data_IF_843196987035
#
_entry.id   IF_843196987035
#
_cell.length_a   1.000
_cell.length_b   1.000
_cell.length_c   1.000
_cell.angle_alpha   90.00
_cell.angle_beta   90.00
_cell.angle_gamma   90.00
#
_symmetry.space_group_name_H-M   'P 1'
#
loop_
_entity.id
_entity.type
_entity.pdbx_description
1 polymer ?
#
# COMPACT_ATOMS: atom_id res chain seq x y z
N UNK A 1 -19.88 -14.41 -17.12
CA UNK A 1 -20.24 -13.10 -17.35
C UNK A 1 -18.27 -12.57 -16.78
N UNK A 2 -17.85 -11.86 -17.57
CA UNK A 2 -16.37 -11.60 -17.14
C UNK A 2 -16.50 -10.52 -16.33
N UNK A 3 -17.32 -9.58 -16.66
CA UNK A 3 -17.30 -8.18 -15.65
C UNK A 3 -17.84 -8.44 -14.43
N UNK A 4 -18.57 -9.44 -14.13
CA UNK A 4 -18.82 -9.70 -12.60
C UNK A 4 -18.17 -10.52 -11.78
N UNK A 5 -17.38 -10.98 -12.47
CA UNK A 5 -16.05 -12.12 -12.00
C UNK A 5 -14.79 -11.02 -11.81
N UNK A 6 -14.68 -9.85 -12.74
CA UNK A 6 -13.49 -8.67 -12.33
C UNK A 6 -14.00 -7.68 -11.38
N UNK A 7 -15.14 -7.66 -11.54
CA UNK A 7 -16.07 -6.93 -10.34
C UNK A 7 -15.65 -7.37 -9.04
N UNK A 8 -15.98 -8.69 -8.48
CA UNK A 8 -16.20 -9.56 -7.53
C UNK A 8 -14.36 -10.23 -7.29
N UNK A 9 -13.66 -9.74 -7.84
CA UNK A 9 -12.34 -10.06 -7.55
C UNK A 9 -11.56 -8.31 -7.12
N UNK A 10 -11.78 -7.44 -7.73
CA UNK A 10 -11.85 -6.32 -7.49
C UNK A 10 -12.34 -5.52 -5.99
N UNK A 11 -13.40 -5.92 -5.61
CA UNK A 11 -13.85 -5.74 -4.46
C UNK A 11 -13.27 -6.09 -3.04
N UNK A 12 -13.05 -7.69 -3.81
CA UNK A 12 -12.29 -8.83 -2.35
C UNK A 12 -10.37 -8.73 -2.32
N UNK A 13 -10.17 -8.19 -3.48
CA UNK A 13 -8.92 -7.85 -3.37
C UNK A 13 -8.73 -6.45 -2.82
N UNK A 14 -8.33 -5.52 -3.88
CA UNK A 14 -7.65 -4.23 -4.10
C UNK A 14 -8.46 -3.17 -3.08
N UNK A 15 -9.82 -3.46 -3.56
CA UNK A 15 -10.89 -2.46 -2.36
C UNK A 15 -10.59 -2.73 -0.95
N UNK A 16 -10.57 -3.98 -0.85
CA UNK A 16 -10.54 -4.67 0.92
C UNK A 16 -9.01 -3.64 1.19
N UNK A 17 -8.16 -4.47 0.69
CA UNK A 17 -7.21 -3.52 1.47
C UNK A 17 -6.73 -2.24 1.33
N UNK A 18 -7.41 -1.22 0.53
CA UNK A 18 -7.39 -0.09 0.89
C UNK A 18 -8.40 0.62 1.38
N UNK A 19 -9.31 -0.48 2.38
CA UNK A 19 -10.32 -0.05 3.40
C UNK A 19 -9.75 -0.13 4.37
N UNK A 20 -9.01 -1.27 4.92
CA UNK A 20 -7.96 -2.05 6.15
C UNK A 20 -6.88 -0.73 6.40
N UNK A 21 -6.50 -0.32 5.27
CA UNK A 21 -4.96 0.85 5.27
C UNK A 21 -6.24 2.03 5.93
N UNK A 22 -6.66 2.53 5.07
CA UNK A 22 -7.66 3.14 5.18
C UNK A 22 -8.20 3.88 7.03
N UNK A 23 -8.63 2.25 7.63
CA UNK A 23 -9.27 2.41 8.53
C UNK A 23 -7.60 2.56 9.92
N UNK A 24 -6.37 1.77 9.19
CA UNK A 24 -5.47 2.38 10.42
C UNK A 24 -5.26 3.53 10.26
N UNK A 25 -5.56 4.22 8.82
CA UNK A 25 -4.95 5.51 8.99
C UNK A 25 -5.89 6.74 9.51
N UNK A 26 -6.98 6.23 9.88
CA UNK A 26 -7.80 7.16 10.49
C UNK A 26 -7.87 6.77 12.28
N UNK A 27 -7.71 5.57 12.45
CA UNK A 27 -6.88 5.31 14.05
C UNK A 27 -5.79 5.95 14.28
N UNK A 28 -4.61 6.30 13.42
CA UNK A 28 -3.13 7.03 13.87
C UNK A 28 -3.67 8.71 13.72
N UNK A 29 -4.43 9.01 13.00
CA UNK A 29 -4.84 10.28 12.74
C UNK A 29 -5.33 10.70 14.14
N UNK A 30 -6.32 9.90 14.27
CA UNK A 30 -7.34 10.42 15.65
C UNK A 30 -6.52 10.44 17.08
N UNK A 31 -5.44 9.45 17.07
CA UNK A 31 -4.43 9.38 18.10
C UNK A 31 -3.41 10.75 17.67
N UNK A 32 -3.22 11.63 17.11
CA UNK A 32 -2.18 12.35 16.48
C UNK A 32 -0.76 11.67 16.56
N UNK A 33 -0.89 10.47 15.97
CA UNK A 33 0.13 10.12 15.62
C UNK A 33 1.09 10.17 14.33
N UNK A 34 -0.08 10.25 13.59
CA UNK A 34 0.04 10.50 11.75
C UNK A 34 -0.77 12.01 11.46
N UNK A 35 -0.47 12.81 10.43
CA UNK A 35 -0.86 13.94 10.08
C UNK A 35 -1.65 13.62 8.54
N UNK A 36 -2.72 12.62 8.57
CA UNK A 36 -3.57 11.89 7.73
C UNK A 36 -5.06 12.65 7.17
N UNK A 37 -5.45 14.18 6.64
CA UNK A 37 -6.38 14.74 7.02
C UNK A 37 -7.75 13.84 5.60
N UNK A 38 -6.82 13.04 4.57
CA UNK A 38 -7.51 12.58 3.98
C UNK A 38 -7.42 11.18 3.82
N UNK A 39 -7.26 10.15 5.11
CA UNK A 39 -7.49 8.44 4.77
C UNK A 39 -7.32 7.69 3.76
N UNK A 40 -8.17 8.20 2.93
CA UNK A 40 -8.62 7.70 1.79
C UNK A 40 -7.58 7.33 0.54
N UNK A 41 -7.18 8.52 0.22
CA UNK A 41 -6.57 9.39 -0.62
C UNK A 41 -5.31 8.97 -0.37
N UNK A 42 -5.00 9.20 0.54
CA UNK A 42 -3.44 8.32 1.84
C UNK A 42 -3.34 7.04 1.52
N UNK A 43 -4.39 6.05 1.94
CA UNK A 43 -4.38 4.76 1.73
C UNK A 43 -3.94 4.13 0.39
N UNK A 44 -4.60 4.94 -0.67
CA UNK A 44 -4.46 4.51 -2.13
C UNK A 44 -2.94 5.16 -2.55
N UNK A 45 -2.15 6.35 -2.12
CA UNK A 45 -0.79 6.29 -2.49
C UNK A 45 0.01 5.80 -1.49
N UNK A 46 -0.45 5.55 -0.50
CA UNK A 46 0.68 4.21 0.44
C UNK A 46 0.88 2.68 -0.32
N UNK A 47 -0.77 2.27 -0.79
CA UNK A 47 -0.46 1.20 -1.32
C UNK A 47 -0.06 1.08 -2.76
N UNK A 48 0.25 2.53 -3.73
CA UNK A 48 1.48 2.78 -4.45
C UNK A 48 2.38 2.53 -4.36
N UNK A 49 2.92 3.22 -3.30
CA UNK A 49 4.32 2.88 -2.71
C UNK A 49 4.60 1.51 -3.06
N UNK A 50 3.70 0.50 -2.46
CA UNK A 50 4.56 -1.18 -2.80
C UNK A 50 3.85 -1.91 -4.01
N UNK A 51 2.95 -1.34 -4.10
CA UNK A 51 2.48 -1.91 -5.92
C UNK A 51 2.71 -1.11 -6.77
N UNK A 52 3.88 -0.52 -6.96
CA UNK A 52 4.24 0.39 -7.75
C UNK A 52 4.92 -0.85 -9.29
N UNK A 53 5.32 0.00 -10.67
CA UNK A 53 5.64 -0.40 -11.61
C UNK A 53 6.83 -1.35 -11.28
N UNK A 54 7.91 -1.06 -10.13
CA UNK A 54 8.66 -1.97 -9.77
C UNK A 54 8.77 -3.05 -9.43
N UNK A 55 7.38 -3.57 -8.99
CA UNK A 55 7.31 -4.80 -8.02
C UNK A 55 6.88 -5.89 -9.19
N UNK A 56 5.80 -5.13 -10.16
CA UNK A 56 5.35 -6.18 -11.30
C UNK A 56 6.56 -6.33 -12.37
N UNK A 57 7.25 -5.29 -12.20
CA UNK A 57 8.55 -5.73 -13.30
C UNK A 57 9.58 -7.14 -12.56
N UNK A 58 9.73 -6.54 -11.31
CA UNK A 58 10.50 -7.43 -10.83
C UNK A 58 10.27 -9.06 -10.57
N UNK A 59 8.72 -8.81 -10.35
CA UNK A 59 8.15 -10.26 -9.81
C UNK A 59 7.59 -10.89 -11.45
N UNK A 60 8.27 -9.89 -12.65
CA UNK A 60 8.06 -10.67 -13.89
C UNK A 60 9.14 -11.20 -14.45
N UNK A 61 10.07 -10.41 -14.00
CA UNK A 61 11.83 -10.70 -15.12
C UNK A 61 12.71 -11.06 -13.93
N UNK A 62 12.39 -11.06 -12.92
CA UNK A 62 13.50 -11.41 -11.61
C UNK A 62 12.95 -11.73 -10.56
N UNK A 63 12.63 -13.17 -10.74
CA UNK A 63 12.00 -13.98 -9.94
C UNK A 63 12.69 -14.32 -8.42
N UNK A 64 14.04 -14.40 -8.61
CA UNK A 64 15.31 -14.44 -7.76
C UNK A 64 15.10 -13.30 -6.74
N UNK A 65 15.04 -12.20 -7.04
CA UNK A 65 14.81 -10.42 -6.48
C UNK A 65 13.13 -10.86 -6.01
N UNK A 66 11.99 -10.88 -6.43
CA UNK A 66 10.98 -11.04 -6.01
C UNK A 66 10.62 -11.87 -4.96
N UNK A 67 11.78 -13.24 -4.53
CA UNK A 67 11.85 -13.50 -3.47
C UNK A 67 12.32 -13.51 -2.58
N UNK A 68 13.70 -12.66 -2.72
CA UNK A 68 14.98 -12.38 -1.77
C UNK A 68 13.90 -11.27 -0.61
N UNK A 69 13.86 -12.58 0.36
CA UNK A 69 13.24 -11.63 2.49
C UNK A 69 13.68 -10.51 2.36
N UNK A 70 15.02 -9.94 2.11
CA UNK A 70 15.91 -8.91 2.40
C UNK A 70 15.17 -7.63 1.73
N UNK A 71 14.90 -8.21 -0.02
CA UNK A 71 14.79 -7.07 -0.74
C UNK A 71 13.35 -6.78 -0.88
N UNK A 72 12.65 -7.60 -0.35
CA UNK A 72 11.01 -7.30 0.37
C UNK A 72 10.99 -6.35 1.77
N UNK A 73 11.62 -6.65 2.47
CA UNK A 73 11.85 -5.85 3.67
C UNK A 73 12.71 -4.98 3.25
N UNK A 74 13.53 -4.57 2.98
CA UNK A 74 14.30 -3.63 2.44
C UNK A 74 13.07 -2.21 1.62
N UNK A 75 12.26 -2.99 0.68
CA UNK A 75 11.07 -2.11 -0.06
C UNK A 75 10.26 -1.85 1.14
N UNK A 76 9.86 -2.73 1.41
CA UNK A 76 8.48 -1.91 3.04
C UNK A 76 9.26 -1.10 3.69
N UNK A 77 10.43 -1.42 4.52
CA UNK A 77 10.51 -0.19 5.39
C UNK A 77 11.03 1.37 4.39
N UNK A 78 10.95 0.99 3.77
CA UNK A 78 11.44 2.01 2.57
C UNK A 78 10.20 2.79 2.17
N UNK A 79 9.04 1.72 1.41
CA UNK A 79 8.32 3.01 1.57
C UNK A 79 6.90 3.03 3.05
N UNK A 80 7.27 2.57 4.12
CA UNK A 80 6.50 2.88 5.27
C UNK A 80 7.81 4.30 5.36
N UNK A 81 9.12 4.48 5.23
CA UNK A 81 9.45 5.54 5.68
C UNK A 81 9.27 6.89 4.67
N UNK A 82 9.12 6.65 3.57
CA UNK A 82 8.47 8.01 3.04
C UNK A 82 7.11 8.40 3.12
N UNK A 83 6.34 7.18 3.49
CA UNK A 83 5.39 7.44 3.88
C UNK A 83 4.75 8.59 5.42
N UNK A 84 5.74 8.12 6.09
CA UNK A 84 6.28 8.91 7.49
C UNK A 84 6.54 10.06 7.18
N UNK A 85 7.40 10.33 6.57
CA UNK A 85 8.05 11.20 6.12
C UNK A 85 7.16 12.15 5.66
N UNK A 86 6.27 12.16 5.00
CA UNK A 86 5.03 12.71 4.70
C UNK A 86 3.95 13.02 4.93
N UNK A 87 3.92 12.49 6.13
CA UNK A 87 2.56 12.44 7.10
C UNK A 87 2.83 12.47 8.66
N UNK A 88 4.05 12.53 9.50
CA UNK A 88 4.73 12.72 10.87
C UNK A 88 4.55 14.32 11.09
N UNK A 89 3.86 14.46 12.14
CA UNK A 89 3.57 15.72 12.48
C UNK A 89 4.80 16.25 12.73
N UNK A 90 5.22 17.55 12.60
CA UNK A 90 5.88 18.23 13.02
C UNK A 90 5.88 18.48 14.73
#
# INVERSE_FOLDING_TARGET
NQKSLSKLHYEAGPAYVIAQIEALLRQLHAKAVLNVPDPLRSARLFAALFKGSDLLLIARFDDARAEDDNEIESYCRSAVAMFIAAHGGI
#
